data_IF_807425365744
#
_entry.id   IF_807425365744
#
_cell.length_a   1.000
_cell.length_b   1.000
_cell.length_c   1.000
_cell.angle_alpha   90.00
_cell.angle_beta   90.00
_cell.angle_gamma   90.00
#
_symmetry.space_group_name_H-M   'P 1'
#
loop_
_entity.id
_entity.type
_entity.pdbx_description
1 polymer ?
#
# COMPACT_ATOMS: atom_id res chain seq x y z
N UNK A 1 -26.11 -9.17 -3.83
CA UNK A 1 -24.60 -9.31 -4.46
C UNK A 1 -24.24 -9.21 -3.67
N UNK A 2 -22.51 -10.58 -3.03
CA UNK A 2 -21.56 -10.23 -2.67
C UNK A 2 -20.07 -9.86 -3.59
N UNK A 3 -19.84 -7.99 -3.07
CA UNK A 3 -19.01 -7.57 -3.89
C UNK A 3 -17.35 -8.57 -3.60
N UNK A 4 -16.95 -8.84 -4.58
CA UNK A 4 -15.55 -9.62 -3.93
C UNK A 4 -14.74 -8.55 -3.13
N UNK A 5 -14.41 -8.33 -1.64
CA UNK A 5 -13.35 -8.00 -1.39
C UNK A 5 -12.02 -7.24 -2.23
N UNK A 6 -12.09 -6.19 -3.04
CA UNK A 6 -11.26 -5.42 -3.96
C UNK A 6 -10.54 -5.50 -2.90
N UNK A 7 -9.12 -6.62 -3.68
CA UNK A 7 -7.39 -6.29 -2.68
C UNK A 7 -7.13 -4.84 -2.49
N UNK A 8 -7.15 -4.89 -1.36
CA UNK A 8 -6.54 -3.00 -1.08
C UNK A 8 -4.71 -3.02 -1.73
N UNK A 9 -4.99 -2.44 -2.76
CA UNK A 9 -3.68 -2.29 -2.65
C UNK A 9 -3.01 -1.07 -1.94
N UNK A 10 -2.23 -1.38 -0.65
CA UNK A 10 -1.72 -0.61 0.39
C UNK A 10 -0.53 0.15 -0.51
N UNK A 11 -1.14 1.96 -0.72
CA UNK A 11 -0.04 2.27 -1.25
C UNK A 11 1.23 2.36 0.42
N UNK A 12 2.09 2.08 -1.05
CA UNK A 12 3.93 2.45 -0.57
C UNK A 12 4.25 4.17 0.00
N UNK A 13 3.94 4.09 1.35
CA UNK A 13 4.68 5.46 1.37
C UNK A 13 6.24 4.69 1.88
N UNK A 14 7.28 5.08 1.67
CA UNK A 14 8.33 4.71 2.18
C UNK A 14 8.71 5.69 2.87
N UNK A 15 7.99 5.05 3.90
CA UNK A 15 8.87 6.32 5.44
C UNK A 15 10.50 6.15 5.81
N UNK A 16 11.18 7.50 4.99
CA UNK A 16 12.40 7.52 5.15
C UNK A 16 12.54 7.89 6.77
N UNK A 17 12.79 6.81 7.14
CA UNK A 17 13.39 6.98 8.45
C UNK A 17 14.23 8.16 8.76
N UNK A 18 14.76 8.72 9.88
CA UNK A 18 15.82 9.59 9.98
C UNK A 18 17.25 9.23 9.13
N UNK A 19 17.11 9.25 7.89
CA UNK A 19 18.24 8.34 7.24
C UNK A 19 19.96 8.57 7.80
N UNK A 20 20.23 7.50 8.39
CA UNK A 20 21.40 6.82 7.79
C UNK A 20 21.97 7.12 6.20
N UNK A 21 23.07 8.37 6.23
CA UNK A 21 23.36 8.57 4.85
C UNK A 21 23.03 7.12 3.80
N UNK A 22 23.50 5.51 4.43
CA UNK A 22 23.26 4.61 3.46
C UNK A 22 21.94 4.03 3.08
N UNK A 23 20.87 4.72 3.40
CA UNK A 23 19.71 4.46 2.99
C UNK A 23 18.73 5.11 1.81
N UNK A 24 19.77 6.29 2.14
CA UNK A 24 19.80 7.96 1.33
C UNK A 24 19.84 6.93 -0.20
N UNK A 25 20.89 6.23 -0.41
CA UNK A 25 21.94 5.33 -2.01
C UNK A 25 20.64 4.48 -2.65
N UNK A 26 20.01 4.16 -1.76
CA UNK A 26 19.04 2.64 -2.02
C UNK A 26 17.58 2.79 -2.80
N UNK A 27 17.25 3.94 -2.67
CA UNK A 27 15.72 5.05 -3.37
C UNK A 27 16.25 4.96 -4.67
N UNK A 28 16.90 5.13 -5.24
CA UNK A 28 16.76 5.49 -6.97
C UNK A 28 16.71 3.87 -7.50
N UNK A 29 17.44 2.91 -6.86
CA UNK A 29 17.95 1.71 -7.07
C UNK A 29 16.80 1.16 -6.85
N UNK A 30 15.39 0.85 -5.82
CA UNK A 30 14.42 0.35 -5.59
C UNK A 30 13.09 0.48 -6.84
N UNK A 31 13.50 1.74 -7.49
CA UNK A 31 12.10 2.52 -8.07
C UNK A 31 12.99 1.88 -10.14
N UNK A 32 14.34 1.11 -10.22
CA UNK A 32 14.67 1.13 -11.15
C UNK A 32 14.17 -0.72 -11.03
N UNK A 33 15.03 -1.25 -10.01
CA UNK A 33 14.46 -2.83 -10.05
C UNK A 33 14.68 -3.03 -8.62
N UNK A 34 13.98 -4.04 -8.36
CA UNK A 34 13.16 -4.39 -7.14
C UNK A 34 14.50 -5.80 -6.59
N UNK A 35 15.28 -6.77 -7.26
CA UNK A 35 16.22 -7.05 -7.49
C UNK A 35 17.25 -6.86 -6.82
N UNK A 36 17.78 -5.75 -7.29
CA UNK A 36 19.24 -4.92 -7.22
C UNK A 36 18.58 -4.04 -5.83
N UNK A 37 17.48 -3.50 -5.75
CA UNK A 37 16.80 -3.03 -4.27
C UNK A 37 17.98 -4.29 -3.32
N UNK A 38 16.37 -5.07 -2.97
CA UNK A 38 16.79 -5.46 -2.33
C UNK A 38 18.44 -6.88 -2.18
N UNK A 39 19.10 -6.46 -3.12
CA UNK A 39 20.21 -7.01 -3.28
C UNK A 39 21.08 -5.87 -2.32
N UNK A 40 21.13 -4.82 -3.09
CA UNK A 40 21.89 -4.24 -2.14
C UNK A 40 21.48 -3.93 -0.31
N UNK A 41 20.06 -3.71 -0.08
CA UNK A 41 19.63 -4.14 1.10
C UNK A 41 20.34 -4.65 1.89
N UNK A 42 20.37 -6.40 0.88
CA UNK A 42 21.21 -7.85 1.95
C UNK A 42 22.47 -7.41 1.54
N UNK A 43 23.26 -6.61 1.22
CA UNK A 43 24.63 -6.11 1.34
C UNK A 43 24.85 -5.23 2.44
N UNK A 44 24.25 -4.57 2.71
CA UNK A 44 24.48 -3.57 3.81
C UNK A 44 23.58 -3.68 5.18
N UNK A 45 22.96 -4.81 5.26
CA UNK A 45 22.06 -5.46 6.62
C UNK A 45 23.80 -6.77 6.72
N UNK A 46 24.27 -7.05 6.01
CA UNK A 46 25.04 -7.95 5.95
C UNK A 46 26.27 -7.36 6.98
N UNK A 47 26.74 -5.88 6.75
CA UNK A 47 27.39 -5.05 7.13
C UNK A 47 27.15 -5.32 8.85
N UNK A 48 25.84 -4.89 9.62
CA UNK A 48 25.55 -4.64 10.19
C UNK A 48 25.55 -6.05 11.07
N UNK A 49 25.86 -5.91 13.04
CA UNK A 49 25.49 -6.76 13.70
C UNK A 49 23.84 -7.40 13.59
N UNK A 50 23.65 -8.41 13.49
CA UNK A 50 22.36 -9.19 13.45
C UNK A 50 21.71 -8.83 14.48
N UNK A 51 20.34 -9.03 14.87
CA UNK A 51 19.34 -8.19 15.92
C UNK A 51 19.07 -6.74 16.32
N UNK A 52 20.38 -5.69 15.42
CA UNK A 52 20.83 -4.53 15.97
C UNK A 52 18.92 -3.53 15.56
N UNK A 53 18.31 -2.57 16.17
CA UNK A 53 17.82 -1.45 15.38
C UNK A 53 18.38 -1.64 14.31
N UNK A 54 19.34 -1.16 13.77
CA UNK A 54 19.38 -0.90 12.15
C UNK A 54 19.57 -1.68 11.33
N UNK A 55 20.17 -3.12 11.77
CA UNK A 55 19.83 -4.10 11.41
C UNK A 55 18.39 -4.91 10.85
N UNK A 56 17.69 -4.52 11.73
CA UNK A 56 16.07 -4.40 11.65
C UNK A 56 15.36 -3.56 10.75
N UNK A 57 16.05 -2.43 10.63
CA UNK A 57 15.43 -2.11 9.88
C UNK A 57 15.29 -1.70 8.66
N UNK A 58 16.20 -2.44 8.18
CA UNK A 58 16.34 -3.23 6.57
C UNK A 58 15.37 -4.53 6.77
N UNK A 59 15.44 -4.99 7.38
CA UNK A 59 14.55 -6.25 7.72
C UNK A 59 13.24 -6.14 7.18
N UNK A 60 12.41 -4.99 8.22
CA UNK A 60 11.21 -4.85 7.63
C UNK A 60 11.27 -4.03 6.44
N UNK A 61 12.06 -3.47 5.93
CA UNK A 61 12.43 -2.68 4.66
C UNK A 61 12.32 -3.79 3.78
N UNK A 62 12.65 -4.99 3.93
CA UNK A 62 12.52 -6.32 2.83
C UNK A 62 11.28 -7.14 2.60
N UNK A 63 10.66 -6.99 3.98
CA UNK A 63 9.61 -7.01 4.28
C UNK A 63 8.59 -6.28 3.72
N UNK A 64 8.62 -5.48 4.01
CA UNK A 64 7.66 -4.12 3.40
C UNK A 64 7.78 -4.86 1.51
N UNK A 65 9.06 -4.28 1.20
CA UNK A 65 8.95 -4.44 -0.70
C UNK A 65 8.67 -5.50 -0.68
N UNK A 66 9.26 -6.61 -0.16
CA UNK A 66 8.42 -8.53 -0.79
C UNK A 66 6.77 -8.69 -0.84
N UNK A 67 6.16 -7.90 0.16
CA UNK A 67 5.05 -7.73 0.26
C UNK A 67 4.24 -6.98 -0.76
N UNK A 68 4.66 -5.96 -1.40
CA UNK A 68 4.05 -4.87 -2.17
C UNK A 68 4.11 -5.16 -3.46
N UNK A 69 5.57 -5.56 -3.48
CA UNK A 69 5.35 -6.82 -5.29
C UNK A 69 5.08 -8.23 -4.98
N UNK A 70 4.06 -8.32 -3.83
CA UNK A 70 3.38 -9.96 -4.08
C UNK A 70 4.32 -10.85 -4.44
N UNK A 71 5.94 -10.84 -3.91
CA UNK A 71 6.68 -12.07 -3.77
C UNK A 71 6.55 -12.94 -1.97
N UNK A 72 5.48 -13.29 -2.18
CA UNK A 72 4.91 -14.02 -0.67
C UNK A 72 5.55 -15.30 -0.37
N UNK A 73 5.90 -15.79 -1.32
CA UNK A 73 6.87 -16.91 -0.68
C UNK A 73 8.50 -16.24 -0.19
N UNK A 74 9.18 -15.39 -0.31
CA UNK A 74 10.26 -15.18 -0.36
C UNK A 74 10.20 -13.82 0.84
N UNK A 75 8.71 -13.46 0.76
CA UNK A 75 8.50 -12.66 2.22
C UNK A 75 8.08 -13.73 3.28
N UNK A 76 7.78 -15.18 3.00
CA UNK A 76 7.48 -15.89 4.42
C UNK A 76 8.60 -16.59 4.41
N UNK A 77 9.36 -16.92 3.65
CA UNK A 77 10.64 -17.69 3.81
C UNK A 77 11.52 -16.45 4.85
N UNK A 78 11.54 -15.28 4.81
CA UNK A 78 12.43 -14.20 5.44
C UNK A 78 11.84 -13.83 6.89
N UNK A 79 10.49 -14.61 7.30
CA UNK A 79 9.41 -14.47 8.42
C UNK A 79 10.01 -15.32 9.09
N UNK A 80 9.60 -17.06 8.91
CA UNK A 80 9.72 -17.97 9.01
C UNK A 80 10.75 -18.24 10.33
N UNK A 81 12.12 -17.81 10.32
CA UNK A 81 12.97 -18.08 11.17
C UNK A 81 12.64 -17.03 12.60
N UNK A 82 11.88 -16.20 12.46
CA UNK A 82 11.33 -15.73 13.93
C UNK A 82 9.59 -15.59 13.92
N UNK A 83 9.67 -16.89 13.46
CA UNK A 83 7.82 -17.38 13.58
C UNK A 83 8.00 -18.69 14.77
N UNK A 84 9.35 -19.18 14.19
CA UNK A 84 9.53 -21.11 14.82
C UNK A 84 10.61 -20.63 15.98
N UNK A 85 11.10 -18.99 16.46
CA UNK A 85 11.55 -18.65 17.28
C UNK A 85 10.90 -18.36 18.32
N UNK A 86 11.24 -19.82 19.68
CA UNK A 86 10.50 -19.42 20.83
C UNK A 86 10.66 -18.12 22.38
N UNK A 87 11.57 -17.66 21.11
CA UNK A 87 11.85 -16.33 21.89
C UNK A 87 12.65 -15.22 20.92
N UNK A 88 12.24 -14.68 20.73
CA UNK A 88 12.46 -13.30 19.67
C UNK A 88 13.63 -12.67 21.03
N UNK A 89 14.77 -13.92 20.68
CA UNK A 89 15.88 -13.34 22.22
C UNK A 89 16.28 -11.85 21.32
N UNK A 90 16.42 -10.49 22.08
CA UNK A 90 16.98 -9.07 21.88
C UNK A 90 16.80 -8.81 21.25
N UNK A 91 15.12 -8.73 21.13
CA UNK A 91 14.65 -7.09 20.31
C UNK A 91 12.74 -7.20 20.36
N UNK A 92 12.24 -7.20 21.56
CA UNK A 92 11.03 -7.62 21.58
C UNK A 92 10.15 -6.49 20.58
N UNK A 93 10.78 -5.44 20.75
CA UNK A 93 10.16 -4.28 19.61
C UNK A 93 10.05 -4.37 18.29
N UNK A 94 10.55 -5.38 17.75
CA UNK A 94 10.15 -5.76 16.15
C UNK A 94 9.34 -7.34 16.26
N UNK A 95 8.97 -7.79 17.03
CA UNK A 95 8.01 -8.76 17.55
C UNK A 95 6.46 -8.21 16.70
N UNK A 96 5.85 -7.24 16.93
CA UNK A 96 4.96 -6.70 16.47
C UNK A 96 4.60 -6.62 14.69
N UNK A 97 6.20 -6.51 14.58
CA UNK A 97 6.48 -5.84 13.04
C UNK A 97 6.35 -7.17 12.07
N UNK A 98 6.82 -8.59 12.94
CA UNK A 98 7.17 -9.66 12.37
C UNK A 98 5.59 -10.27 12.30
N UNK A 99 5.07 -10.11 13.41
CA UNK A 99 3.29 -10.46 13.87
C UNK A 99 2.33 -9.85 12.27
N UNK A 100 2.62 -8.47 12.50
CA UNK A 100 2.52 -7.70 11.02
C UNK A 100 2.33 -7.85 9.80
N UNK A 101 3.90 -8.76 9.49
CA UNK A 101 4.16 -9.14 7.64
C UNK A 101 3.56 -10.58 7.78
N UNK A 102 3.35 -11.47 9.18
CA UNK A 102 2.72 -12.63 8.92
C UNK A 102 1.41 -12.76 8.79
N UNK A 103 0.94 -11.87 9.67
CA UNK A 103 -0.76 -11.50 9.36
C UNK A 103 -1.43 -10.87 7.51
N UNK A 104 -0.14 -10.21 7.23
CA UNK A 104 -0.27 -9.95 6.06
C UNK A 104 -0.45 -10.89 4.92
N UNK A 105 0.58 -11.96 4.93
CA UNK A 105 0.95 -13.27 4.44
C UNK A 105 -0.46 -14.30 4.79
N UNK A 106 -0.40 -14.67 5.56
CA UNK A 106 -1.55 -15.40 5.89
C UNK A 106 -3.35 -14.25 5.27
N UNK A 107 -3.41 -13.29 4.90
CA UNK A 107 -4.28 -12.83 4.65
C UNK A 107 -4.30 -13.18 3.29
N UNK A 108 -3.15 -12.69 1.93
CA UNK A 108 -3.08 -12.99 0.86
C UNK A 108 -3.04 -14.35 0.66
N UNK A 109 -2.78 -15.57 1.63
CA UNK A 109 -2.87 -16.97 1.48
C UNK A 109 -4.51 -17.46 1.69
N UNK A 110 -5.39 -16.77 2.01
CA UNK A 110 -6.85 -16.93 2.20
C UNK A 110 -7.21 -17.59 3.58
N UNK A 111 -5.77 -17.42 4.37
CA UNK A 111 -6.04 -17.93 6.03
C UNK A 111 -6.68 -16.55 6.94
N UNK A 112 -7.59 -16.19 6.42
CA UNK A 112 -8.38 -14.93 7.22
C UNK A 112 -8.63 -14.93 8.46
N UNK A 113 -8.81 -16.12 9.27
CA UNK A 113 -8.88 -16.22 10.94
C UNK A 113 -7.19 -15.98 11.47
N UNK A 114 -6.50 -16.66 11.16
CA UNK A 114 -5.18 -16.92 11.03
C UNK A 114 -4.83 -15.56 10.97
N UNK A 115 -4.88 -14.94 10.42
CA UNK A 115 -4.40 -13.15 9.68
C UNK A 115 -4.86 -11.84 10.65
N UNK A 116 -6.41 -12.72 11.13
CA UNK A 116 -7.04 -11.89 12.51
C UNK A 116 -6.05 -11.85 13.51
N UNK A 117 -5.98 -13.34 13.99
CA UNK A 117 -5.48 -13.47 15.38
C UNK A 117 -4.17 -12.50 15.07
N UNK A 118 -2.64 -12.64 14.22
CA UNK A 118 -1.35 -12.36 13.53
C UNK A 118 -1.81 -11.09 14.22
N UNK A 119 -2.49 -10.02 12.76
CA UNK A 119 -2.55 -8.43 13.24
C UNK A 119 -3.26 -8.27 14.62
N UNK A 120 -3.96 -8.75 15.03
CA UNK A 120 -4.60 -7.96 16.24
C UNK A 120 -3.38 -8.13 17.61
N UNK A 121 -2.45 -9.40 17.21
CA UNK A 121 -1.46 -9.40 18.25
C UNK A 121 -0.44 -8.30 17.83
N UNK A 122 -0.01 -8.25 16.47
CA UNK A 122 0.60 -6.87 15.88
C UNK A 122 0.45 -5.58 16.43
N UNK A 123 -1.53 -5.09 16.36
CA UNK A 123 -2.11 -4.25 16.99
C UNK A 123 -1.92 -3.69 18.24
N UNK A 124 -1.87 -4.80 19.62
CA UNK A 124 -1.47 -4.77 20.81
C UNK A 124 -0.26 -4.31 20.94
N UNK A 125 0.95 -4.97 20.31
CA UNK A 125 2.08 -4.44 20.93
C UNK A 125 2.29 -2.97 20.08
N UNK A 126 2.18 -3.06 18.98
CA UNK A 126 2.29 -1.25 18.20
C UNK A 126 1.70 -0.26 19.01
N UNK A 127 0.63 -0.96 19.66
CA UNK A 127 -0.30 0.39 20.54
C UNK A 127 0.96 0.54 21.73
N UNK A 128 1.24 -0.55 22.39
CA UNK A 128 2.17 -0.26 23.66
C UNK A 128 3.50 -0.09 23.61
N UNK A 129 3.84 0.11 22.34
CA UNK A 129 5.12 0.48 21.61
C UNK A 129 5.14 2.44 21.28
N UNK A 130 3.77 2.60 20.66
CA UNK A 130 2.93 4.07 20.79
C UNK A 130 3.29 4.98 21.78
N UNK A 131 2.33 4.05 23.06
CA UNK A 131 2.05 4.92 24.34
C UNK A 131 3.26 5.26 24.86
N UNK A 132 4.50 4.62 24.72
CA UNK A 132 6.19 4.98 25.56
C UNK A 132 6.86 5.64 24.51
N UNK A 133 6.28 5.94 23.31
CA UNK A 133 7.34 6.41 22.40
C UNK A 133 6.10 6.95 21.30
N UNK A 134 5.79 7.88 20.89
CA UNK A 134 4.74 8.05 19.45
C UNK A 134 6.23 8.50 18.78
N UNK A 135 5.67 8.16 17.75
CA UNK A 135 5.83 8.25 16.30
C UNK A 135 5.13 8.64 15.32
N UNK A 136 5.20 8.74 13.86
CA UNK A 136 4.47 9.10 12.59
C UNK A 136 4.39 7.74 12.14
N UNK A 137 5.44 6.94 12.15
CA UNK A 137 5.34 5.92 11.81
C UNK A 137 4.28 4.65 12.43
N UNK A 138 4.59 4.84 13.22
CA UNK A 138 3.67 3.88 14.32
C UNK A 138 2.57 4.28 14.48
N UNK A 139 2.12 5.29 14.50
CA UNK A 139 0.86 5.79 14.58
C UNK A 139 0.04 5.26 12.96
N UNK A 140 0.61 5.57 11.77
CA UNK A 140 0.45 5.05 10.69
C UNK A 140 0.29 3.51 10.66
N UNK A 141 1.09 2.86 10.90
CA UNK A 141 0.85 1.25 11.19
C UNK A 141 -0.59 0.95 12.16
N UNK A 142 -0.41 1.52 13.20
CA UNK A 142 -1.72 1.10 14.00
C UNK A 142 -2.85 2.08 13.20
N UNK A 143 -3.39 2.83 12.41
CA UNK A 143 -4.38 3.01 11.78
C UNK A 143 -4.43 2.21 10.76
N UNK A 144 -3.59 1.97 9.94
CA UNK A 144 -3.48 0.53 9.31
C UNK A 144 -4.20 -0.69 9.56
N UNK A 145 -3.48 -0.75 10.53
CA UNK A 145 -3.84 -2.56 11.12
C UNK A 145 -5.11 -1.65 11.89
N UNK A 146 -6.15 -1.25 12.32
CA UNK A 146 -7.14 -0.72 12.94
C UNK A 146 -8.10 -0.78 11.48
N UNK A 147 -8.15 -0.03 10.60
CA UNK A 147 -8.52 -0.11 9.15
C UNK A 147 -8.61 -1.55 8.44
N UNK A 148 -7.43 -1.99 8.88
CA UNK A 148 -7.54 -3.62 7.56
C UNK A 148 -8.64 -4.59 8.93
N UNK A 149 -8.38 -4.14 10.26
CA UNK A 149 -8.86 -5.35 11.54
C UNK A 149 -10.57 -4.77 11.31
N UNK A 150 -11.14 -3.77 10.63
CA UNK A 150 -12.38 -3.42 10.22
C UNK A 150 -12.83 -2.33 11.96
N UNK A 151 -12.17 -2.01 12.30
CA UNK A 151 -11.99 -1.17 13.97
C UNK A 151 -12.10 0.27 13.16
N UNK A 152 -13.44 0.51 12.38
CA UNK A 152 -13.76 1.87 11.75
C UNK A 152 -13.96 2.84 12.96
N UNK A 153 -14.21 2.71 14.03
CA UNK A 153 -14.71 4.10 15.00
C UNK A 153 -13.46 4.35 15.80
N UNK A 154 -12.46 2.91 15.90
CA UNK A 154 -11.09 3.16 16.24
C UNK A 154 -10.21 3.57 16.08
N UNK A 155 -10.49 3.49 14.39
CA UNK A 155 -9.13 3.76 13.17
C UNK A 155 -9.67 5.63 13.00
N UNK A 156 -11.65 6.17 13.48
CA UNK A 156 -11.07 7.33 13.40
C UNK A 156 -11.20 8.12 14.47
N UNK A 157 -11.03 7.77 15.16
CA UNK A 157 -10.79 8.53 16.85
C UNK A 157 -9.16 8.31 16.66
N UNK A 158 -8.77 7.34 16.57
CA UNK A 158 -7.22 7.40 16.39
C UNK A 158 -6.42 8.57 15.62
N UNK A 159 -6.95 8.36 14.29
CA UNK A 159 -6.71 9.46 12.92
C UNK A 159 -6.73 10.81 13.82
N UNK A 160 -7.99 11.21 14.03
CA UNK A 160 -8.32 12.44 14.71
C UNK A 160 -7.04 12.94 15.93
N UNK A 161 -6.44 12.06 16.89
CA UNK A 161 -5.39 11.91 18.03
C UNK A 161 -4.13 12.63 16.84
N UNK A 162 -4.10 11.56 16.02
CA UNK A 162 -2.86 11.78 14.88
C UNK A 162 -2.76 13.12 14.53
N UNK A 163 -3.88 13.80 13.95
CA UNK A 163 -4.03 14.65 13.41
C UNK A 163 -3.50 16.07 14.23
N UNK A 164 -4.22 15.84 15.52
CA UNK A 164 -3.76 16.75 16.76
C UNK A 164 -2.78 16.96 17.03
N UNK A 165 -1.47 15.72 16.66
CA UNK A 165 0.03 16.18 16.99
C UNK A 165 0.72 17.00 16.14
N UNK A 166 0.25 17.43 14.92
CA UNK A 166 0.51 18.50 14.33
C UNK A 166 2.28 17.89 13.62
N UNK A 167 2.19 16.84 13.00
CA UNK A 167 3.65 16.62 12.42
C UNK A 167 3.85 17.30 11.63
N UNK A 168 5.02 17.99 11.01
CA UNK A 168 5.31 19.03 9.62
C UNK A 168 5.75 17.86 8.45
N UNK A 169 4.97 17.41 8.49
CA UNK A 169 5.02 16.10 7.35
C UNK A 169 4.33 15.73 6.42
N UNK A 170 4.28 16.57 5.34
CA UNK A 170 3.36 16.36 4.37
C UNK A 170 2.98 14.36 3.82
N UNK A 171 4.00 13.94 3.68
CA UNK A 171 3.64 12.47 3.71
C UNK A 171 2.99 11.80 5.05
N UNK A 172 3.12 12.20 6.06
CA UNK A 172 1.66 12.19 7.37
C UNK A 172 0.62 12.03 6.81
N UNK A 173 0.35 13.45 6.50
CA UNK A 173 -1.03 13.75 6.47
C UNK A 173 -1.51 13.28 5.03
N UNK A 174 -1.07 12.30 4.10
CA UNK A 174 -1.15 11.90 2.76
C UNK A 174 -1.41 10.50 3.55
N UNK A 175 -0.58 9.46 3.88
CA UNK A 175 -0.88 8.31 4.27
C UNK A 175 -2.28 8.09 5.27
N UNK A 176 -2.34 9.34 6.50
CA UNK A 176 -3.76 9.53 7.89
C UNK A 176 -5.27 9.46 6.51
N UNK A 177 -4.86 10.17 5.68
CA UNK A 177 -6.08 10.80 4.76
C UNK A 177 -6.38 9.24 4.16
N UNK A 178 -5.38 8.82 3.65
CA UNK A 178 -5.57 7.41 2.75
C UNK A 178 -6.16 6.21 3.35
N UNK A 179 -5.83 6.12 4.67
CA UNK A 179 -6.38 5.48 5.61
C UNK A 179 -8.11 5.60 5.95
N UNK A 180 -8.15 6.70 6.16
CA UNK A 180 -9.10 7.32 6.65
C UNK A 180 -10.50 6.84 5.03
N UNK A 181 -9.99 7.12 3.99
CA UNK A 181 -10.86 6.45 2.90
C UNK A 181 -10.57 5.41 2.98
N UNK A 182 -10.12 4.72 3.04
CA UNK A 182 -10.18 2.89 2.97
C UNK A 182 -11.18 2.77 3.63
N UNK A 183 -11.12 3.43 5.62
CA UNK A 183 -12.40 3.07 6.15
C UNK A 183 -13.28 3.40 5.94
N UNK A 184 -13.48 4.86 5.00
CA UNK A 184 -14.82 5.17 4.05
C UNK A 184 -15.38 4.25 3.71
N UNK A 185 -14.71 3.96 2.54
CA UNK A 185 -15.17 2.81 1.83
C UNK A 185 -15.74 1.36 2.18
N UNK A 186 -15.05 1.00 3.37
CA UNK A 186 -15.81 -0.28 4.35
C UNK A 186 -17.41 0.22 4.66
N UNK A 187 -17.13 1.45 5.24
CA UNK A 187 -18.45 1.78 5.54
C UNK A 187 -19.82 1.67 5.00
N UNK A 188 -19.01 2.22 3.35
CA UNK A 188 -20.00 2.20 1.91
C UNK A 188 -20.00 3.88 2.02
N UNK A 189 -19.95 4.60 3.01
CA UNK A 189 -19.92 6.03 3.07
C UNK A 189 -19.34 6.54 1.80
N UNK A 190 -19.73 6.61 0.81
CA UNK A 190 -18.69 7.03 -0.75
C UNK A 190 -18.76 8.92 -0.63
N UNK A 191 -19.15 9.69 -0.27
CA UNK A 191 -19.18 11.01 0.50
C UNK A 191 -18.29 11.03 1.15
N UNK A 192 -17.64 10.68 1.94
CA UNK A 192 -16.57 10.80 3.24
C UNK A 192 -15.54 9.93 2.28
N UNK A 193 -15.54 9.17 1.26
CA UNK A 193 -14.38 8.51 1.03
C UNK A 193 -13.63 9.38 0.12
N UNK A 194 -14.63 10.00 -1.35
CA UNK A 194 -14.55 11.08 -2.05
C UNK A 194 -13.67 12.16 -0.88
N UNK A 195 -14.32 12.80 -0.29
CA UNK A 195 -13.49 13.66 0.78
C UNK A 195 -12.15 13.51 1.05
N UNK A 196 -12.11 12.45 1.86
CA UNK A 196 -10.47 11.74 2.22
C UNK A 196 -9.38 11.50 1.17
N UNK A 197 -9.90 11.08 0.35
CA UNK A 197 -9.28 10.78 -1.12
C UNK A 197 -8.74 11.97 -1.61
N UNK A 198 -9.47 13.01 -1.40
CA UNK A 198 -9.41 14.48 -1.90
C UNK A 198 -8.25 14.92 -1.19
N UNK A 199 -8.28 14.82 0.23
CA UNK A 199 -7.70 15.66 1.43
C UNK A 199 -6.04 14.67 1.09
N UNK A 200 -5.93 13.75 0.72
CA UNK A 200 -4.62 12.58 0.53
C UNK A 200 -4.23 13.41 -0.31
N UNK A 201 -4.89 13.03 -1.44
CA UNK A 201 -4.37 14.45 -2.60
C UNK A 201 -3.57 15.59 -2.79
N UNK A 202 -3.72 16.41 -2.07
CA UNK A 202 -4.34 17.33 -1.61
C UNK A 202 -2.22 17.35 -0.85
N UNK A 203 -2.56 16.35 -0.21
CA UNK A 203 -1.15 16.55 0.74
C UNK A 203 0.27 15.62 -0.25
N UNK A 204 -0.16 14.78 -0.89
CA UNK A 204 0.38 14.02 -1.80
C UNK A 204 1.27 15.09 -2.86
N UNK A 205 0.05 15.91 -3.18
CA UNK A 205 0.78 17.38 -4.48
C UNK A 205 2.03 18.24 -3.87
N UNK A 206 1.92 17.93 -2.57
CA UNK A 206 2.97 18.58 -1.94
C UNK A 206 4.54 17.91 -1.36
N UNK A 207 4.37 16.59 -2.13
CA UNK A 207 5.66 16.17 -2.30
C UNK A 207 6.11 15.86 -3.84
N UNK A 208 7.53 15.94 -3.70
CA UNK A 208 8.26 16.19 -4.91
C UNK A 208 7.76 14.35 -5.10
N UNK A 209 7.23 13.57 -4.93
CA UNK A 209 7.44 12.20 -5.13
C UNK A 209 6.05 12.19 -6.40
N UNK A 210 6.48 11.38 -7.77
CA UNK A 210 5.63 11.74 -8.79
C UNK A 210 4.91 9.95 -8.47
N UNK A 211 5.29 9.07 -7.62
CA UNK A 211 5.02 8.00 -7.41
C UNK A 211 4.01 7.96 -6.81
N UNK A 212 4.07 8.84 -5.47
CA UNK A 212 2.96 8.74 -4.36
C UNK A 212 2.12 9.65 -5.18
N UNK A 213 2.41 10.81 -5.99
CA UNK A 213 1.26 11.53 -6.27
C UNK A 213 -0.04 10.73 -7.93
N UNK A 214 0.95 9.49 -8.49
CA UNK A 214 0.14 8.87 -8.88
C UNK A 214 -0.91 7.77 -8.24
N UNK A 215 -0.51 7.15 -7.48
CA UNK A 215 -1.25 5.85 -5.84
C UNK A 215 -2.45 7.13 -5.74
N UNK A 216 -1.94 8.76 -5.37
CA UNK A 216 -3.30 9.64 -4.56
C UNK A 216 -3.99 9.60 -5.47
N UNK A 217 -4.00 10.39 -6.90
CA UNK A 217 -4.75 10.46 -8.05
C UNK A 217 -5.54 9.21 -8.32
N UNK A 218 -4.64 8.46 -8.46
CA UNK A 218 -5.58 6.51 -8.64
C UNK A 218 -6.69 6.48 -7.88
N UNK A 219 -6.24 6.85 -6.64
CA UNK A 219 -7.20 6.30 -5.49
C UNK A 219 -8.23 7.32 -5.24
N UNK A 220 -8.34 8.43 -5.74
CA UNK A 220 -9.25 9.47 -5.83
C UNK A 220 -9.97 9.28 -7.15
N UNK A 221 -9.46 8.87 -7.52
CA UNK A 221 -10.51 8.34 -9.52
C UNK A 221 -11.09 7.37 -8.84
N UNK A 222 -10.59 6.48 -8.26
CA UNK A 222 -10.95 5.04 -8.26
C UNK A 222 -12.81 5.26 -6.92
N UNK A 223 -12.32 6.52 -6.11
CA UNK A 223 -13.56 7.05 -5.44
C UNK A 223 -14.66 8.16 -5.97
N UNK A 224 -14.26 8.00 -7.13
CA UNK A 224 -15.23 9.30 -7.83
C UNK A 224 -15.71 7.80 -8.72
N UNK A 225 -14.96 6.85 -9.52
CA UNK A 225 -15.70 5.82 -9.90
C UNK A 225 -17.11 4.76 -9.46
N UNK A 226 -16.27 4.83 -8.02
CA UNK A 226 -17.67 4.69 -7.15
C UNK A 226 -18.37 5.08 -6.58
N UNK A 227 -18.87 6.09 -7.03
CA UNK A 227 -19.97 7.49 -6.74
C UNK A 227 -20.41 7.74 -8.48
N UNK A 228 -19.78 6.58 -9.17
CA UNK A 228 -20.09 6.97 -10.35
C UNK A 228 -19.99 8.31 -11.42
N UNK A 229 -19.10 9.10 -10.78
CA UNK A 229 -18.37 10.41 -11.41
C UNK A 229 -17.13 9.68 -12.88
N UNK A 230 -18.19 9.10 -13.48
CA UNK A 230 -16.80 8.35 -14.47
C UNK A 230 -16.12 9.24 -15.21
N UNK A 231 -16.71 10.89 -15.61
CA UNK A 231 -15.74 11.23 -16.02
C UNK A 231 -14.71 12.53 -15.84
N UNK A 232 -15.15 12.47 -14.29
CA UNK A 232 -14.23 12.79 -13.61
C UNK A 232 -12.99 11.78 -13.07
N UNK A 233 -13.40 10.70 -13.01
CA UNK A 233 -12.69 9.45 -12.61
C UNK A 233 -11.51 9.19 -13.91
N UNK A 234 -11.75 9.21 -15.00
CA UNK A 234 -11.08 9.61 -16.31
C UNK A 234 -10.19 10.25 -16.08
N UNK A 235 -10.51 11.77 -15.58
CA UNK A 235 -9.57 13.09 -16.08
C UNK A 235 -8.67 12.64 -14.73
N UNK A 236 -9.12 11.85 -13.52
CA UNK A 236 -7.90 12.11 -12.05
C UNK A 236 -7.15 10.57 -12.42
N UNK A 237 -8.08 9.54 -13.00
CA UNK A 237 -6.66 8.30 -14.19
C UNK A 237 -5.62 9.34 -14.28
N UNK A 238 -5.73 9.69 -15.84
CA UNK A 238 -5.18 10.53 -16.75
C UNK A 238 -3.95 10.97 -15.75
N UNK A 239 -4.38 12.47 -15.38
CA UNK A 239 -3.70 12.72 -14.34
C UNK A 239 -2.52 11.81 -13.54
N UNK A 240 -2.31 10.75 -12.65
CA UNK A 240 -2.48 9.48 -12.27
C UNK A 240 -1.39 9.02 -13.36
N UNK A 241 -1.94 8.83 -14.24
CA UNK A 241 -1.05 8.30 -15.17
C UNK A 241 0.21 8.86 -15.80
N UNK A 242 -0.12 10.28 -16.04
CA UNK A 242 1.06 11.27 -16.39
C UNK A 242 2.34 11.23 -15.03
N UNK A 243 1.67 10.97 -13.98
CA UNK A 243 2.61 10.94 -12.53
C UNK A 243 3.79 10.02 -13.05
N UNK A 244 2.75 8.96 -13.17
CA UNK A 244 3.48 7.24 -13.21
C UNK A 244 4.53 6.87 -14.29
N UNK A 245 4.04 8.13 -15.24
CA UNK A 245 5.07 8.12 -16.56
C UNK A 245 6.17 8.67 -16.51
N UNK A 246 6.45 10.06 -15.41
CA UNK A 246 7.15 10.73 -14.51
C UNK A 246 8.44 10.28 -14.02
N UNK A 247 7.36 9.25 -12.93
CA UNK A 247 7.97 8.11 -11.96
C UNK A 247 8.81 7.24 -12.92
N UNK A 248 8.55 6.87 -13.96
CA UNK A 248 9.15 5.89 -14.58
C UNK A 248 8.40 4.60 -14.52
N UNK A 249 7.62 3.94 -13.01
CA UNK A 249 6.80 3.17 -12.83
C UNK A 249 6.00 2.53 -13.68
N UNK A 250 6.84 1.14 -14.46
CA UNK A 250 5.89 0.51 -15.73
C UNK A 250 4.50 -0.42 -14.75
N UNK A 251 4.93 -0.90 -13.60
CA UNK A 251 4.24 -1.65 -13.14
C UNK A 251 2.41 -0.65 -12.54
N UNK A 252 2.55 0.38 -12.07
CA UNK A 252 1.88 1.58 -11.47
C UNK A 252 1.36 1.76 -13.46
N UNK A 253 1.90 2.34 -14.15
CA UNK A 253 1.29 2.20 -15.31
C UNK A 253 0.13 1.60 -16.08
N UNK A 254 0.35 0.40 -16.02
CA UNK A 254 -0.28 -0.40 -16.25
C UNK A 254 -1.35 -1.05 -15.44
N UNK A 255 -0.93 -0.49 -13.85
CA UNK A 255 -2.24 -0.51 -13.10
C UNK A 255 -3.50 0.47 -13.54
N UNK A 256 -3.02 1.79 -13.88
CA UNK A 256 -3.58 2.61 -13.96
C UNK A 256 -4.44 2.96 -15.11
N UNK A 257 -3.51 1.90 -16.36
CA UNK A 257 -4.67 1.59 -17.71
C UNK A 257 -5.43 0.97 -17.21
N UNK A 258 -5.52 -0.27 -16.33
CA UNK A 258 -6.68 -1.33 -16.41
C UNK A 258 -7.48 -0.63 -15.56
N UNK A 259 -7.30 0.41 -14.56
CA UNK A 259 -8.34 0.95 -13.96
C UNK A 259 -8.91 2.03 -15.20
N UNK A 260 -8.70 2.60 -15.83
CA UNK A 260 -9.28 3.19 -16.75
C UNK A 260 -10.14 2.78 -18.02
N UNK A 261 -9.44 1.19 -18.48
CA UNK A 261 -10.29 0.48 -19.36
C UNK A 261 -11.53 0.07 -18.01
N UNK A 262 -11.15 -0.32 -16.84
CA UNK A 262 -12.69 -0.73 -16.30
C UNK A 262 -13.73 0.62 -16.08
N UNK A 263 -13.13 1.84 -15.29
CA UNK A 263 -13.95 2.84 -15.90
C UNK A 263 -14.74 3.12 -17.50
N UNK A 264 -13.94 2.78 -18.23
CA UNK A 264 -14.36 3.01 -19.45
C UNK A 264 -15.76 1.55 -19.63
N UNK A 265 -15.18 0.96 -19.10
CA UNK A 265 -16.69 -0.48 -19.13
C UNK A 265 -18.22 0.41 -18.45
N UNK A 266 -17.49 0.58 -17.51
CA UNK A 266 -18.40 1.08 -16.79
C UNK A 266 -19.75 2.04 -16.71
N UNK A 267 -18.80 3.02 -17.15
CA UNK A 267 -19.64 4.37 -18.70
C UNK A 267 -20.34 3.68 -19.91
N UNK A 268 -20.20 2.72 -20.06
CA UNK A 268 -20.66 1.71 -20.95
C UNK A 268 -20.02 2.50 -22.18
N UNK A 269 -18.31 2.37 -22.58
CA UNK A 269 -17.76 2.52 -23.44
C UNK A 269 -16.56 1.28 -24.03
N UNK A 270 -17.14 0.36 -24.44
CA UNK A 270 -16.27 -0.66 -24.58
C UNK A 270 -15.26 -0.32 -25.24
N UNK A 271 -15.49 0.54 -26.89
CA UNK A 271 -14.48 0.67 -27.26
C UNK A 271 -13.51 1.36 -26.68
N UNK A 272 -13.42 2.16 -26.24
CA UNK A 272 -12.42 2.82 -25.05
C UNK A 272 -11.83 2.18 -24.56
N UNK A 273 -12.26 1.41 -24.13
CA UNK A 273 -11.95 0.37 -22.80
C UNK A 273 -10.78 -0.61 -23.84
N UNK A 274 -11.16 -1.13 -25.07
CA UNK A 274 -10.28 -2.31 -25.95
C UNK A 274 -9.01 -1.31 -25.95
N UNK A 275 -9.09 0.17 -26.44
CA UNK A 275 -8.26 1.52 -26.51
C UNK A 275 -6.88 1.35 -25.67
N UNK A 276 -7.69 1.30 -24.56
CA UNK A 276 -6.85 1.17 -22.97
C UNK A 276 -6.02 0.13 -22.82
N UNK A 277 -6.50 -1.02 -22.84
CA UNK A 277 -6.03 -2.23 -23.41
C UNK A 277 -4.90 -2.76 -23.76
N UNK A 278 -5.18 -2.26 -25.44
CA UNK A 278 -4.08 -2.96 -26.20
C UNK A 278 -2.91 -2.13 -25.69
N UNK A 279 -3.05 -0.87 -25.03
CA UNK A 279 -1.33 -0.07 -24.35
C UNK A 279 -0.93 -1.10 -23.31
N UNK A 280 -1.27 -1.62 -22.20
CA UNK A 280 -0.81 -2.79 -21.21
C UNK A 280 -0.28 -3.70 -21.74
N UNK A 281 1.28 -3.58 -20.98
CA UNK A 281 2.58 -4.81 -21.44
C UNK A 281 1.59 -6.04 -19.76
N UNK A 282 1.19 -6.98 -20.91
CA UNK A 282 0.88 -8.20 -20.19
C UNK A 282 2.52 -8.67 -19.14
N UNK A 283 3.24 -8.94 -19.68
CA UNK A 283 4.61 -9.24 -19.58
C UNK A 283 4.83 -8.59 -17.66
N UNK A 284 4.84 -9.38 -16.54
CA UNK A 284 4.92 -8.76 -15.47
C UNK A 284 3.86 -8.21 -14.86
N UNK A 285 2.31 -8.63 -15.22
CA UNK A 285 1.22 -8.36 -14.16
C UNK A 285 1.49 -9.12 -13.35
N UNK A 286 0.99 -8.44 -11.84
CA UNK A 286 0.56 -9.88 -11.03
C UNK A 286 -1.08 -10.04 -11.28
N UNK A 287 -0.76 -11.44 -10.89
CA UNK A 287 -1.93 -12.84 -10.67
C UNK A 287 -3.81 -12.18 -11.37
N UNK A 288 -3.91 -11.54 -10.51
CA UNK A 288 -4.95 -10.56 -10.13
C UNK A 288 -5.39 -9.85 -11.41
N UNK A 289 -4.27 -8.91 -11.64
CA UNK A 289 -4.58 -8.27 -12.38
C UNK A 289 -4.48 -8.65 -14.14
N UNK A 290 -3.79 -9.67 -13.97
CA UNK A 290 -3.95 -10.40 -15.10
C UNK A 290 -5.29 -10.58 -15.15
N UNK A 291 -5.89 -11.58 -14.32
CA UNK A 291 -7.34 -12.28 -14.70
C UNK A 291 -8.65 -11.12 -14.82
N UNK A 292 -7.88 -9.78 -14.26
CA UNK A 292 -9.06 -8.45 -14.26
C UNK A 292 -8.42 -8.11 -15.65
N UNK A 293 -7.71 -8.19 -16.31
CA UNK A 293 -7.28 -7.72 -17.80
C UNK A 293 -7.76 -9.07 -18.71
N UNK A 294 -8.08 -9.99 -18.67
CA UNK A 294 -8.12 -11.05 -19.22
C UNK A 294 -9.76 -10.82 -19.34
N UNK A 295 -10.46 -10.80 -18.07
CA UNK A 295 -11.74 -10.40 -18.09
C UNK A 295 -12.29 -9.38 -19.01
N UNK A 296 -11.96 -8.05 -18.66
CA UNK A 296 -11.67 -6.90 -19.62
C UNK A 296 -12.00 -6.97 -21.00
N UNK A 297 -10.80 -7.97 -21.64
CA UNK A 297 -10.44 -8.26 -22.88
C UNK A 297 -11.99 -8.83 -23.56
N UNK A 298 -12.24 -9.87 -22.69
CA UNK A 298 -13.38 -10.84 -22.71
C UNK A 298 -14.79 -10.03 -22.87
N UNK A 299 -15.17 -9.20 -22.06
CA UNK A 299 -16.71 -8.62 -22.21
C UNK A 299 -16.29 -7.01 -22.57
N UNK A 300 -15.46 -6.61 -23.11
CA UNK A 300 -14.92 -5.60 -24.20
C UNK A 300 -15.32 -5.85 -25.68
N UNK A 301 -14.97 -7.14 -26.43
CA UNK A 301 -15.34 -7.73 -27.47
C UNK A 301 -16.27 -7.49 -28.29
N UNK A 302 -16.36 -6.75 -29.55
CA UNK A 302 -17.74 -6.55 -30.28
C UNK A 302 -18.62 -7.92 -30.29
N UNK A 303 -19.68 -7.80 -30.49
CA UNK A 303 -20.44 -9.18 -30.34
C UNK A 303 -20.65 -9.10 -31.86
#
# INVERSE_FOLDING_TARGET
MKFPLATILLSLAFFIFPANAAIKDIQPLCEESVDQCLSKIRAQQSLLDKNTPPWWDLQVRRFDILFNVQRYDELYALLRPWLEATNLNGIPEYEPLVSLFFGKWLRSSGREQEARVALTKSLAGLKSQYEKMPSPQLGIRILNLLAVLGKTKEAQEFAKQLEGENYNAPVFYHEIFSELGHVALREGDNAKHIEYRIKSLNWALKLSDYQQQAVAYSNYAVALRNNKNYQEAEQAFVKGLTCAQQAKDIAQINSIKLRIAENAMLSNDPEKARGWLKQISVKGLPSLQLTRYRKLVKDSAPH
#
